data_IF_775833690909
#
_entry.id   IF_775833690909
#
_cell.length_a   1.000
_cell.length_b   1.000
_cell.length_c   1.000
_cell.angle_alpha   90.00
_cell.angle_beta   90.00
_cell.angle_gamma   90.00
#
_symmetry.space_group_name_H-M   'P 1'
#
loop_
_entity.id
_entity.type
_entity.pdbx_description
1 polymer ?
#
# COMPACT_ATOMS: atom_id res chain seq x y z
N UNK A 1 5.36 -10.16 10.63
CA UNK A 1 4.69 -10.31 12.05
C UNK A 1 5.30 -11.87 12.97
N UNK A 2 5.26 -12.60 12.43
CA UNK A 2 5.81 -13.93 13.23
C UNK A 2 6.96 -13.79 13.53
N UNK A 3 8.33 -13.46 12.42
CA UNK A 3 9.38 -13.00 13.32
C UNK A 3 9.74 -11.84 14.13
N UNK A 4 8.61 -10.81 14.32
CA UNK A 4 8.53 -9.74 15.64
C UNK A 4 8.20 -10.29 16.68
N UNK A 5 7.17 -11.33 16.20
CA UNK A 5 6.67 -12.34 17.91
C UNK A 5 7.95 -13.04 18.37
N UNK A 6 8.49 -14.23 17.41
CA UNK A 6 9.54 -14.79 17.69
C UNK A 6 10.91 -13.97 18.26
N UNK A 7 11.15 -12.88 17.90
CA UNK A 7 12.45 -12.25 17.76
C UNK A 7 12.55 -11.17 19.16
N UNK A 8 11.06 -10.53 19.56
CA UNK A 8 11.02 -9.76 20.09
C UNK A 8 9.87 -9.99 21.27
N UNK A 9 8.82 -10.55 20.82
CA UNK A 9 7.27 -10.65 21.80
C UNK A 9 8.18 -11.62 22.50
N UNK A 10 8.23 -12.54 22.01
CA UNK A 10 8.51 -13.74 23.01
C UNK A 10 9.82 -13.65 23.80
N UNK A 11 10.56 -12.73 23.71
CA UNK A 11 11.52 -12.39 25.04
C UNK A 11 11.34 -12.11 25.90
N UNK A 12 10.33 -11.47 26.21
CA UNK A 12 9.34 -11.12 27.38
C UNK A 12 10.07 -9.24 27.54
N UNK A 13 10.59 -8.97 26.32
CA UNK A 13 10.73 -7.25 26.03
C UNK A 13 9.10 -6.27 26.29
N UNK A 14 7.90 -7.15 25.31
CA UNK A 14 6.99 -6.04 25.61
C UNK A 14 6.18 -6.14 26.72
N UNK A 15 5.74 -5.09 27.26
CA UNK A 15 5.50 -4.81 28.48
C UNK A 15 4.11 -3.81 28.34
N UNK A 16 2.76 -4.40 29.04
CA UNK A 16 1.74 -3.76 28.84
C UNK A 16 1.72 -2.28 29.50
N UNK A 17 0.98 -1.37 27.89
CA UNK A 17 1.65 0.30 28.93
C UNK A 17 0.68 0.74 29.57
N UNK A 18 -0.61 -0.53 30.45
CA UNK A 18 -0.95 0.18 31.77
C UNK A 18 -1.13 -0.34 33.15
N UNK A 19 -0.73 -1.90 32.93
CA UNK A 19 -0.29 -2.65 34.27
C UNK A 19 1.42 -2.63 34.22
N UNK A 20 2.00 -1.81 33.10
CA UNK A 20 3.75 -2.03 33.46
C UNK A 20 3.91 -3.65 33.35
N UNK A 21 3.53 -4.92 33.46
CA UNK A 21 4.12 -6.55 33.11
C UNK A 21 4.18 -6.84 31.76
N UNK A 22 5.14 -7.52 31.76
CA UNK A 22 5.27 -8.41 31.26
C UNK A 22 4.51 -9.28 30.34
N UNK A 23 3.75 -9.03 28.86
CA UNK A 23 2.47 -10.03 28.26
C UNK A 23 3.24 -10.38 26.96
N UNK A 24 2.98 -11.78 27.02
CA UNK A 24 3.20 -12.45 25.67
C UNK A 24 2.14 -12.14 24.67
N UNK A 25 2.40 -13.06 23.60
CA UNK A 25 1.39 -12.77 22.91
C UNK A 25 -0.03 -13.66 23.11
N UNK A 26 -1.06 -13.59 22.27
CA UNK A 26 -1.93 -14.10 23.13
C UNK A 26 -1.81 -15.64 23.16
N UNK A 27 -2.17 -16.99 23.69
CA UNK A 27 -2.03 -18.20 23.87
C UNK A 27 -0.19 -18.60 23.60
N UNK A 28 0.45 -17.42 23.22
CA UNK A 28 2.22 -17.71 23.18
C UNK A 28 2.23 -17.91 21.40
N UNK A 29 1.19 -17.70 20.60
CA UNK A 29 1.12 -18.36 19.35
C UNK A 29 1.92 -16.69 18.20
N UNK A 30 3.18 -17.40 17.62
CA UNK A 30 3.90 -16.56 17.22
C UNK A 30 3.67 -16.79 15.22
N UNK A 31 2.67 -17.92 14.84
CA UNK A 31 2.13 -18.00 13.75
C UNK A 31 0.92 -17.62 13.57
N UNK A 32 0.32 -16.84 12.83
CA UNK A 32 -1.33 -15.71 12.72
C UNK A 32 -1.86 -16.80 11.36
N UNK A 33 -1.09 -17.40 10.41
CA UNK A 33 -1.55 -17.70 9.59
C UNK A 33 -3.10 -18.52 9.04
N UNK A 34 -3.86 -17.73 8.37
CA UNK A 34 -5.63 -18.52 8.88
C UNK A 34 -6.03 -18.29 10.25
N UNK A 35 -5.54 -17.54 11.30
CA UNK A 35 -6.28 -17.37 12.17
C UNK A 35 -7.02 -15.86 12.55
N UNK A 36 -8.04 -15.98 13.57
CA UNK A 36 -8.45 -14.72 13.63
C UNK A 36 -7.55 -13.73 14.36
N UNK A 37 -6.88 -12.81 13.77
CA UNK A 37 -5.84 -12.19 14.07
C UNK A 37 -6.52 -10.48 14.57
N UNK A 38 -7.98 -10.53 15.51
CA UNK A 38 -8.27 -9.57 16.32
C UNK A 38 -7.81 -9.57 17.38
N UNK A 39 -7.77 -10.88 18.58
CA UNK A 39 -6.94 -10.92 19.56
C UNK A 39 -5.17 -10.26 19.32
N UNK A 40 -4.47 -10.55 18.26
CA UNK A 40 -3.23 -10.35 18.23
C UNK A 40 -3.46 -8.96 18.22
N UNK A 41 -4.56 -8.11 17.33
CA UNK A 41 -4.41 -6.62 17.06
C UNK A 41 -4.71 -5.68 18.64
N UNK A 42 -5.50 -6.55 19.18
CA UNK A 42 -6.11 -6.29 20.88
C UNK A 42 -4.54 -5.89 21.51
N UNK A 43 -3.83 -6.84 21.86
CA UNK A 43 -2.62 -7.08 22.37
C UNK A 43 -1.48 -6.27 22.41
N UNK A 44 -1.45 -6.34 20.37
CA UNK A 44 -0.41 -5.55 20.39
C UNK A 44 -0.27 -3.73 20.75
N UNK A 45 -2.10 -3.18 20.43
CA UNK A 45 -2.54 -2.36 21.00
C UNK A 45 -2.50 -1.92 22.77
N UNK A 46 -2.10 -3.05 23.12
CA UNK A 46 -1.99 -3.13 24.63
C UNK A 46 -0.44 -3.14 24.81
N UNK A 47 0.23 -3.13 24.19
CA UNK A 47 1.89 -3.49 24.56
C UNK A 47 2.82 -2.72 23.59
N UNK A 48 2.22 -1.61 22.54
CA UNK A 48 3.03 -0.94 21.65
C UNK A 48 2.51 0.48 21.67
N UNK A 49 3.59 1.56 21.35
CA UNK A 49 2.90 2.71 21.59
C UNK A 49 2.29 2.75 20.05
N UNK A 50 0.75 3.07 20.41
CA UNK A 50 0.07 3.04 19.12
C UNK A 50 -0.65 4.57 18.65
N UNK A 51 0.11 4.99 17.75
CA UNK A 51 -0.23 6.55 17.56
C UNK A 51 -1.79 6.31 16.48
N UNK A 52 -2.61 7.37 16.87
CA UNK A 52 -4.00 7.88 15.87
C UNK A 52 -4.01 8.66 15.35
N UNK A 53 -3.16 7.83 14.14
CA UNK A 53 -3.12 8.70 12.80
C UNK A 53 -4.05 8.15 12.02
N UNK A 54 -4.46 9.28 11.78
CA UNK A 54 -5.70 9.66 10.41
C UNK A 54 -5.52 9.95 9.49
N UNK A 55 -5.06 9.08 8.02
CA UNK A 55 -4.14 9.80 7.39
C UNK A 55 -4.94 10.35 6.28
N UNK A 56 -6.47 10.34 6.81
CA UNK A 56 -7.13 11.67 5.68
C UNK A 56 -7.10 12.74 6.46
N UNK A 57 -6.57 13.48 7.53
CA UNK A 57 -6.82 14.42 8.61
C UNK A 57 -5.71 14.76 8.72
N UNK A 58 -4.58 14.06 8.88
CA UNK A 58 -3.23 14.23 9.25
C UNK A 58 -2.30 13.63 8.34
N UNK A 59 -1.24 14.17 8.38
CA UNK A 59 -0.04 13.81 7.09
C UNK A 59 1.11 13.12 8.43
N UNK A 60 1.70 12.05 8.23
CA UNK A 60 2.70 11.93 9.04
C UNK A 60 4.01 12.31 8.54
N UNK A 61 4.44 12.81 9.64
CA UNK A 61 5.88 13.62 9.43
C UNK A 61 7.37 13.60 10.45
N UNK A 62 8.35 13.04 9.68
CA UNK A 62 9.32 12.49 10.25
C UNK A 62 10.06 13.97 10.46
N UNK A 63 10.74 13.93 11.53
CA UNK A 63 11.62 15.28 11.76
C UNK A 63 13.35 14.71 11.19
N UNK A 64 14.16 15.86 11.13
CA UNK A 64 15.33 15.54 10.07
C UNK A 64 16.00 14.56 11.58
N UNK A 65 16.03 15.16 12.52
CA UNK A 65 16.54 14.91 14.11
C UNK A 65 15.26 14.23 15.09
N UNK A 66 16.65 14.09 15.71
CA UNK A 66 15.39 13.04 16.81
C UNK A 66 15.64 14.08 18.11
N UNK A 67 15.22 15.45 17.64
CA UNK A 67 15.25 16.62 18.90
C UNK A 67 13.93 17.51 18.89
N UNK A 68 13.61 17.65 19.91
CA UNK A 68 12.43 18.84 20.55
C UNK A 68 11.90 19.58 19.63
N UNK A 69 13.29 20.16 18.91
CA UNK A 69 13.85 21.66 17.93
C UNK A 69 13.44 21.26 16.54
N UNK A 70 13.59 19.81 16.26
CA UNK A 70 13.14 19.32 14.96
C UNK A 70 11.21 19.09 15.14
N UNK A 71 10.96 18.63 15.95
CA UNK A 71 9.61 18.24 16.11
C UNK A 71 9.32 19.99 16.21
N UNK A 72 9.32 21.01 16.39
CA UNK A 72 9.06 22.47 16.58
C UNK A 72 8.96 22.75 15.67
N UNK A 73 9.96 22.74 14.50
CA UNK A 73 9.95 23.42 13.43
C UNK A 73 9.34 22.39 12.10
N UNK A 74 8.89 21.53 12.41
CA UNK A 74 7.48 20.79 11.74
C UNK A 74 6.12 21.59 12.12
N UNK A 75 6.36 21.91 13.08
CA UNK A 75 4.55 22.62 13.89
C UNK A 75 4.84 24.02 12.91
N UNK A 76 6.02 25.19 13.06
CA UNK A 76 5.95 25.59 12.25
C UNK A 76 6.20 25.36 10.93
N UNK A 77 6.22 24.71 10.21
CA UNK A 77 6.22 24.74 8.68
C UNK A 77 4.23 24.28 8.34
N UNK A 78 3.90 23.48 9.56
CA UNK A 78 2.59 23.60 9.38
C UNK A 78 1.72 24.75 9.49
N UNK A 79 2.46 25.48 10.25
CA UNK A 79 1.10 26.92 10.07
C UNK A 79 1.69 28.11 9.07
N UNK A 80 2.68 27.48 8.80
CA UNK A 80 3.11 28.43 6.98
C UNK A 80 2.76 27.94 6.47
N UNK A 81 2.94 26.87 6.12
CA UNK A 81 1.78 25.96 5.07
C UNK A 81 -0.07 26.54 5.35
N UNK A 82 -0.36 26.37 6.41
CA UNK A 82 -1.74 27.44 6.60
C UNK A 82 -1.68 27.96 5.84
N UNK A 83 -1.04 29.24 5.86
CA UNK A 83 -1.20 30.54 5.75
C UNK A 83 -0.97 30.68 3.99
N UNK A 84 -0.45 29.79 3.96
CA UNK A 84 0.10 30.15 2.25
C UNK A 84 -0.47 28.51 1.79
N UNK A 85 -1.98 28.24 1.59
CA UNK A 85 -2.37 26.58 1.05
C UNK A 85 -1.98 26.85 -0.64
N UNK A 86 -1.80 25.52 -1.24
CA UNK A 86 -1.65 25.42 -2.56
C UNK A 86 -3.13 25.65 -3.10
N UNK A 87 -3.32 26.65 -4.13
CA UNK A 87 -4.50 26.85 -4.61
C UNK A 87 -5.06 25.64 -5.70
N UNK A 88 -4.49 24.86 -6.22
CA UNK A 88 -4.31 23.69 -6.93
C UNK A 88 -3.41 21.96 -6.14
N UNK A 89 -4.61 21.27 -5.42
CA UNK A 89 -3.93 20.35 -4.96
C UNK A 89 -3.30 19.27 -6.02
N UNK A 90 -3.21 19.67 -7.60
CA UNK A 90 -2.45 18.79 -8.66
C UNK A 90 -1.83 19.69 -9.10
N UNK A 91 -0.35 19.43 -8.64
CA UNK A 91 0.56 20.04 -9.64
C UNK A 91 0.84 19.63 -10.79
N UNK A 92 0.72 20.05 -11.73
CA UNK A 92 1.44 19.77 -13.44
C UNK A 92 2.85 19.91 -13.27
N UNK A 93 3.70 20.66 -12.09
CA UNK A 93 5.14 20.88 -12.07
C UNK A 93 5.11 20.48 -10.71
N UNK A 94 5.81 19.31 -9.63
CA UNK A 94 5.65 19.17 -8.29
C UNK A 94 7.19 20.02 -8.65
N UNK A 95 7.88 20.09 -7.09
CA UNK A 95 8.51 20.74 -6.67
C UNK A 95 9.98 19.87 -6.63
N UNK A 96 11.21 20.36 -7.24
CA UNK A 96 11.88 19.51 -6.94
C UNK A 96 11.95 18.29 -5.67
N UNK A 97 12.78 17.24 -5.71
CA UNK A 97 12.88 16.46 -4.60
C UNK A 97 13.83 17.09 -3.57
N UNK A 98 14.78 17.73 -3.74
CA UNK A 98 15.94 18.72 -3.01
C UNK A 98 15.38 20.17 -2.70
N UNK A 99 14.25 20.32 -2.93
CA UNK A 99 13.56 21.37 -2.30
C UNK A 99 13.36 21.32 -1.12
N UNK A 100 13.27 22.67 -0.14
CA UNK A 100 12.91 22.73 1.37
C UNK A 100 11.83 22.25 1.89
N UNK A 101 11.99 21.99 2.67
CA UNK A 101 11.23 21.29 3.60
C UNK A 101 10.08 21.69 3.29
N UNK A 102 9.50 22.59 3.78
CA UNK A 102 8.13 23.56 3.83
C UNK A 102 7.34 23.39 1.91
N UNK A 103 8.60 23.56 1.08
CA UNK A 103 7.44 23.55 -0.34
C UNK A 103 7.30 22.48 -0.44
N UNK A 104 8.70 20.71 -0.14
CA UNK A 104 7.50 19.29 -0.74
C UNK A 104 6.40 19.43 0.16
N UNK A 105 6.55 20.30 1.86
CA UNK A 105 5.10 19.94 2.67
C UNK A 105 3.90 20.25 2.46
N UNK A 106 3.37 21.62 1.62
CA UNK A 106 2.94 22.37 0.91
C UNK A 106 2.18 21.18 -0.23
N UNK A 107 2.81 20.45 -1.03
CA UNK A 107 2.27 19.42 -2.17
C UNK A 107 1.86 18.33 -0.80
N UNK A 108 2.79 18.28 -0.04
CA UNK A 108 2.55 16.34 0.23
C UNK A 108 1.07 16.33 1.23
N UNK A 109 0.63 17.16 1.93
CA UNK A 109 -0.98 18.14 2.48
C UNK A 109 -1.47 17.35 1.37
N UNK A 110 -1.72 17.54 0.52
CA UNK A 110 -3.24 16.70 -0.40
C UNK A 110 -4.14 16.94 -0.19
N UNK A 111 -4.51 18.36 0.73
CA UNK A 111 -5.69 18.38 1.24
C UNK A 111 -5.95 18.46 2.94
N UNK A 112 -4.50 17.57 3.68
CA UNK A 112 -4.55 17.70 4.82
C UNK A 112 -4.49 18.58 5.70
N UNK A 113 -4.50 19.14 6.68
CA UNK A 113 -4.62 20.49 7.69
C UNK A 113 -3.57 20.11 9.19
N UNK A 114 -3.14 18.92 8.84
CA UNK A 114 -2.54 18.51 10.97
C UNK A 114 -1.32 17.81 10.14
N UNK A 115 -0.69 17.50 10.98
CA UNK A 115 0.78 16.81 11.37
C UNK A 115 0.51 15.87 12.38
N UNK A 116 1.14 14.66 11.96
CA UNK A 116 1.08 13.78 12.91
C UNK A 116 2.29 13.40 12.93
N UNK A 117 3.11 13.82 13.94
CA UNK A 117 4.53 14.17 13.89
C UNK A 117 5.07 13.11 14.40
N UNK A 118 6.53 12.28 13.79
CA UNK A 118 6.89 11.78 15.13
C UNK A 118 8.24 11.95 15.98
N UNK A 119 7.44 12.47 16.83
CA UNK A 119 7.78 12.85 17.99
C UNK A 119 9.26 12.41 18.85
N UNK A 120 9.48 12.99 19.81
CA UNK A 120 10.20 12.80 21.20
C UNK A 120 9.54 11.51 21.95
N UNK A 121 8.83 11.41 22.19
CA UNK A 121 7.86 9.90 22.98
C UNK A 121 8.50 9.23 21.97
N UNK A 122 7.67 8.67 20.73
CA UNK A 122 7.54 8.34 19.59
C UNK A 122 8.79 7.76 19.61
N UNK A 123 9.61 8.41 19.68
CA UNK A 123 11.22 8.20 19.33
C UNK A 123 11.82 6.98 20.33
N UNK A 124 11.08 7.50 21.14
CA UNK A 124 11.63 6.42 22.54
C UNK A 124 11.06 5.04 22.71
N UNK A 125 10.08 4.92 21.88
CA UNK A 125 9.77 3.48 21.78
C UNK A 125 10.12 2.65 21.16
N UNK A 126 10.38 1.06 21.53
CA UNK A 126 11.21 0.24 20.83
C UNK A 126 10.05 -0.07 19.81
N UNK A 127 8.75 0.06 19.88
CA UNK A 127 7.97 -0.53 18.46
C UNK A 127 6.41 0.18 18.86
N UNK A 128 6.68 0.88 17.33
CA UNK A 128 5.25 1.42 16.56
C UNK A 128 4.35 0.84 16.44
N UNK A 129 3.20 0.44 16.45
CA UNK A 129 2.00 -0.10 16.13
C UNK A 129 1.07 0.81 15.33
N UNK A 130 1.24 0.41 13.99
CA UNK A 130 0.26 1.62 13.08
C UNK A 130 -0.93 0.51 12.81
N UNK A 131 -1.86 0.93 13.37
CA UNK A 131 -3.00 0.14 13.53
C UNK A 131 -3.52 0.24 12.21
N UNK A 132 -4.61 -0.99 11.77
CA UNK A 132 -5.85 -0.13 11.15
C UNK A 132 -6.68 -0.87 11.31
N UNK A 133 -7.70 0.32 11.64
CA UNK A 133 -9.25 0.15 11.77
C UNK A 133 -9.98 1.29 11.68
N UNK A 134 -10.95 0.03 10.46
CA UNK A 134 -11.83 0.98 9.52
C UNK A 134 -13.36 1.93 10.71
N UNK A 135 -13.61 1.31 11.60
CA UNK A 135 -14.49 2.68 12.46
C UNK A 135 -13.78 3.89 13.00
N UNK A 136 -12.39 3.83 13.28
CA UNK A 136 -12.10 4.48 13.47
C UNK A 136 -11.48 5.84 12.80
N UNK A 137 -11.27 5.21 11.54
CA UNK A 137 -10.63 6.10 10.22
C UNK A 137 -8.65 5.98 10.19
N UNK A 138 -8.25 5.13 11.28
CA UNK A 138 -7.01 4.74 10.83
C UNK A 138 -6.53 4.04 9.93
N UNK A 139 -7.07 3.36 8.84
CA UNK A 139 -6.49 2.84 7.92
C UNK A 139 -5.70 3.76 6.63
N UNK A 140 -4.47 2.84 6.72
CA UNK A 140 -3.67 3.14 5.42
C UNK A 140 -4.09 2.76 4.28
N UNK A 141 -5.03 3.20 3.39
CA UNK A 141 -5.58 2.17 2.28
C UNK A 141 -5.17 2.58 0.96
N UNK A 142 -3.74 3.35 0.80
CA UNK A 142 -3.07 3.48 -0.04
C UNK A 142 -1.09 3.25 -0.35
N UNK A 143 -0.74 3.41 -1.25
CA UNK A 143 0.68 3.41 -1.43
C UNK A 143 1.49 3.89 0.39
N UNK A 144 2.18 3.09 0.39
CA UNK A 144 2.90 4.02 2.29
C UNK A 144 3.47 5.34 1.82
N UNK A 145 4.39 6.10 0.97
CA UNK A 145 4.81 6.97 0.67
C UNK A 145 3.42 8.10 0.12
N UNK A 146 2.22 7.69 0.39
CA UNK A 146 0.82 8.77 0.48
C UNK A 146 0.56 9.32 1.34
N UNK A 147 1.29 8.83 2.68
CA UNK A 147 1.18 8.94 4.18
C UNK A 147 1.88 9.48 4.80
N UNK A 148 2.97 9.28 4.42
CA UNK A 148 4.28 10.01 5.11
C UNK A 148 5.35 11.13 4.65
N UNK A 149 5.88 11.76 5.02
CA UNK A 149 6.64 12.82 4.83
C UNK A 149 7.99 12.83 5.17
N UNK A 150 9.09 13.15 5.47
CA UNK A 150 10.27 13.28 5.87
C UNK A 150 11.23 14.52 5.94
N UNK A 151 11.26 15.20 6.41
CA UNK A 151 11.85 16.76 6.67
C UNK A 151 13.19 17.02 5.91
N UNK A 152 13.99 15.53 6.06
CA UNK A 152 15.25 15.48 5.11
C UNK A 152 14.75 14.52 3.80
N UNK A 153 14.93 15.19 2.32
CA UNK A 153 14.89 14.57 1.66
C UNK A 153 15.99 13.62 1.00
N UNK A 154 16.83 13.16 1.66
CA UNK A 154 18.04 12.20 1.40
C UNK A 154 17.05 10.75 2.16
N UNK A 155 16.69 11.00 3.83
CA UNK A 155 16.00 10.51 4.33
C UNK A 155 14.46 9.49 3.47
N UNK A 156 13.74 10.74 2.60
CA UNK A 156 12.76 10.51 2.02
C UNK A 156 13.31 9.42 0.83
N UNK A 157 13.77 9.76 -0.27
CA UNK A 157 14.26 9.20 -0.78
C UNK A 157 15.32 7.77 -0.53
N UNK A 158 15.61 7.52 0.64
CA UNK A 158 16.92 6.44 1.09
C UNK A 158 15.10 5.68 1.69
N UNK A 159 14.13 6.50 2.08
CA UNK A 159 13.69 5.38 2.61
C UNK A 159 12.13 4.95 1.91
N UNK A 160 12.29 5.50 0.60
CA UNK A 160 11.62 4.42 -0.38
C UNK A 160 12.00 4.06 -1.28
N UNK A 161 13.45 3.89 -1.37
CA UNK A 161 14.34 2.70 -1.81
C UNK A 161 14.33 1.40 -1.39
N UNK A 162 14.68 1.76 0.17
CA UNK A 162 14.78 0.75 1.04
C UNK A 162 13.53 -0.28 0.91
N UNK A 163 12.55 0.70 1.07
CA UNK A 163 10.56 -0.35 1.26
C UNK A 163 10.67 -0.78 -0.39
N UNK A 164 11.25 -0.33 -1.79
CA UNK A 164 10.78 -0.74 -2.88
C UNK A 164 11.96 -2.17 -3.36
N UNK A 165 13.01 -2.13 -2.57
CA UNK A 165 13.99 -3.08 -2.53
C UNK A 165 13.61 -4.26 -1.52
N UNK A 166 13.38 -4.22 -0.99
CA UNK A 166 12.82 -4.98 0.63
C UNK A 166 11.44 -5.98 0.83
N UNK A 167 11.03 -4.88 0.18
CA UNK A 167 9.30 -5.62 0.63
C UNK A 167 9.16 -6.29 -0.87
N UNK A 168 9.05 -7.59 -0.36
CA UNK A 168 8.48 -8.82 -1.88
C UNK A 168 7.31 -9.95 -0.68
N UNK A 169 6.84 -9.97 -1.95
CA UNK A 169 5.91 -10.80 -1.94
C UNK A 169 6.86 -12.62 -1.60
N UNK A 170 5.91 -13.01 -0.65
CA UNK A 170 6.58 -14.71 0.29
C UNK A 170 7.13 -15.20 -1.26
N UNK A 171 7.51 -16.41 -1.36
CA UNK A 171 8.59 -17.40 -2.31
C UNK A 171 6.68 -18.36 -2.79
N UNK A 172 5.97 -18.92 -1.96
CA UNK A 172 5.02 -19.35 -2.30
C UNK A 172 3.72 -18.52 -3.29
N UNK A 173 3.79 -17.21 -3.03
CA UNK A 173 2.78 -16.18 -4.18
C UNK A 173 3.71 -15.91 -5.35
N UNK A 174 5.35 -15.88 -5.49
CA UNK A 174 5.82 -15.56 -6.42
C UNK A 174 5.75 -16.88 -7.42
N UNK A 175 6.14 -18.17 -6.35
CA UNK A 175 6.12 -19.28 -7.27
C UNK A 175 4.53 -19.57 -8.51
N UNK A 176 3.84 -19.52 -7.35
CA UNK A 176 1.85 -19.30 -8.22
C UNK A 176 2.26 -18.66 -9.24
N UNK A 177 2.56 -17.01 -9.09
CA UNK A 177 2.34 -16.24 -9.87
C UNK A 177 3.59 -16.56 -11.07
N UNK A 178 4.42 -16.92 -10.99
CA UNK A 178 5.56 -17.66 -12.07
C UNK A 178 5.16 -18.98 -12.73
N UNK A 179 4.04 -19.76 -12.17
CA UNK A 179 3.54 -20.52 -12.79
C UNK A 179 2.52 -20.29 -13.79
N UNK A 180 1.39 -19.25 -13.39
CA UNK A 180 0.61 -19.10 -14.50
C UNK A 180 1.71 -17.89 -15.64
N UNK A 181 2.55 -17.02 -14.98
CA UNK A 181 3.17 -16.22 -16.31
C UNK A 181 3.85 -17.41 -17.28
N UNK A 182 4.58 -18.16 -16.79
CA UNK A 182 4.83 -19.33 -17.71
C UNK A 182 3.95 -20.16 -18.67
N UNK A 183 2.16 -20.33 -18.39
CA UNK A 183 1.26 -21.07 -18.65
C UNK A 183 0.60 -19.78 -20.15
N UNK A 184 0.26 -18.55 -19.87
CA UNK A 184 0.30 -17.44 -20.42
C UNK A 184 1.78 -17.16 -21.50
N UNK A 185 2.82 -17.38 -21.49
CA UNK A 185 3.77 -17.37 -22.20
C UNK A 185 3.67 -18.54 -23.27
N UNK A 186 3.56 -19.54 -22.25
CA UNK A 186 3.58 -20.96 -23.42
C UNK A 186 2.45 -21.09 -24.41
N UNK A 187 1.28 -20.25 -24.27
CA UNK A 187 -0.04 -20.27 -24.65
C UNK A 187 0.54 -19.19 -26.12
N UNK A 188 0.86 -17.65 -25.67
CA UNK A 188 0.79 -16.91 -26.16
C UNK A 188 2.12 -16.01 -26.61
N UNK A 189 3.51 -16.08 -25.86
CA UNK A 189 4.48 -15.70 -26.44
C UNK A 189 4.06 -14.47 -25.20
N UNK A 190 4.32 -13.04 -25.40
CA UNK A 190 4.37 -11.76 -25.06
C UNK A 190 2.68 -11.44 -24.72
N UNK A 191 2.40 -11.17 -23.83
CA UNK A 191 1.29 -10.56 -23.81
C UNK A 191 0.89 -8.91 -22.97
N UNK A 192 -0.20 -8.98 -23.20
CA UNK A 192 -0.14 -7.44 -22.37
C UNK A 192 -1.23 -7.39 -21.33
N UNK A 193 -1.36 -6.67 -20.20
CA UNK A 193 -2.24 -6.37 -19.13
C UNK A 193 -2.98 -5.38 -18.65
N UNK A 194 -3.82 -5.39 -17.98
CA UNK A 194 -4.61 -4.39 -17.12
C UNK A 194 -5.08 -4.75 -15.45
N UNK A 195 -4.90 -3.91 -15.01
CA UNK A 195 -6.06 -4.12 -13.47
C UNK A 195 -6.78 -2.90 -13.89
N UNK A 196 -8.14 -3.75 -13.78
CA UNK A 196 -9.38 -3.15 -14.03
C UNK A 196 -10.28 -3.10 -12.57
N UNK A 197 -10.15 -2.34 -11.41
CA UNK A 197 -10.93 -2.32 -10.24
C UNK A 197 -12.40 -1.34 -10.41
N UNK A 198 -13.33 -2.51 -10.05
CA UNK A 198 -14.61 -2.04 -9.91
C UNK A 198 -15.60 -1.94 -8.93
N UNK A 199 -15.23 -3.42 -7.80
CA UNK A 199 -16.50 -3.49 -6.77
C UNK A 199 -16.49 -2.46 -6.32
N UNK A 200 -15.41 -2.38 -4.91
CA UNK A 200 -15.94 -0.94 -4.09
C UNK A 200 -15.32 0.21 -3.92
N UNK A 201 -14.70 -0.02 -5.10
CA UNK A 201 -13.95 1.20 -5.63
C UNK A 201 -14.80 2.83 -5.13
N UNK A 202 -13.47 3.55 -4.31
CA UNK A 202 -13.77 4.69 -3.89
C UNK A 202 -13.78 5.87 -4.42
N UNK A 203 -13.51 5.62 -5.52
CA UNK A 203 -13.51 6.73 -6.35
C UNK A 203 -14.38 6.16 -7.95
N UNK A 204 -15.67 6.98 -7.34
CA UNK A 204 -16.44 6.60 -9.01
C UNK A 204 -15.89 6.52 -10.21
N UNK A 205 -15.31 8.27 -10.28
CA UNK A 205 -15.50 8.76 -11.44
C UNK A 205 -14.35 7.77 -12.39
N UNK A 206 -13.11 6.72 -11.70
CA UNK A 206 -12.79 5.98 -12.45
C UNK A 206 -13.80 4.43 -12.94
N UNK A 207 -14.49 4.60 -13.04
CA UNK A 207 -15.42 3.28 -13.24
C UNK A 207 -16.26 3.84 -14.39
N UNK A 208 -15.17 4.00 -15.59
CA UNK A 208 -15.99 3.97 -16.53
C UNK A 208 -16.38 2.39 -17.26
N UNK A 209 -16.92 2.38 -18.53
CA UNK A 209 -17.28 1.40 -19.10
C UNK A 209 -16.31 0.51 -19.97
N UNK A 210 -16.28 -0.86 -20.17
CA UNK A 210 -15.22 -1.03 -20.79
C UNK A 210 -14.93 -0.95 -22.38
N UNK A 211 -16.09 -0.08 -23.07
CA UNK A 211 -16.24 0.69 -24.42
C UNK A 211 -15.22 1.93 -24.15
N UNK A 212 -15.22 2.81 -23.07
CA UNK A 212 -14.22 3.82 -23.17
C UNK A 212 -13.31 3.07 -22.37
N UNK A 213 -12.65 2.04 -21.83
CA UNK A 213 -11.93 1.87 -21.38
C UNK A 213 -10.85 1.86 -23.05
N UNK A 214 -10.95 0.74 -24.14
CA UNK A 214 -10.59 0.23 -24.92
C UNK A 214 -10.48 2.04 -25.87
N UNK A 215 -11.73 2.83 -25.87
CA UNK A 215 -11.33 3.92 -26.33
C UNK A 215 -10.14 4.83 -26.18
N UNK A 216 -9.56 4.22 -24.87
CA UNK A 216 -8.62 4.83 -24.21
C UNK A 216 -7.41 4.47 -24.57
N UNK A 217 -7.12 3.17 -24.89
CA UNK A 217 -5.86 2.12 -25.25
C UNK A 217 -5.67 1.97 -26.30
N UNK A 218 -7.24 1.91 -27.44
CA UNK A 218 -6.69 1.62 -28.86
C UNK A 218 -5.86 2.35 -29.61
N UNK A 219 -5.03 3.30 -29.39
CA UNK A 219 -4.24 3.78 -30.46
C UNK A 219 -2.66 3.57 -29.88
N UNK A 220 -2.72 2.67 -28.83
CA UNK A 220 -1.43 2.04 -28.17
C UNK A 220 -1.44 0.81 -27.85
N UNK A 221 -2.66 -0.19 -27.85
CA UNK A 221 -2.37 -1.48 -27.55
C UNK A 221 -3.30 -2.17 -28.78
N UNK A 222 -2.25 -2.55 -29.41
CA UNK A 222 -2.70 -3.04 -30.75
C UNK A 222 -4.09 -4.09 -30.81
N UNK A 223 -4.92 -4.48 -31.44
CA UNK A 223 -6.15 -5.51 -31.75
C UNK A 223 -5.46 -6.61 -31.73
N UNK A 224 -6.16 -7.94 -31.69
CA UNK A 224 -5.68 -8.91 -31.45
C UNK A 224 -4.60 -9.85 -30.62
N UNK A 225 -4.29 -8.54 -29.81
CA UNK A 225 -2.77 -9.22 -28.92
C UNK A 225 -3.91 -10.25 -27.69
N UNK A 226 -2.83 -10.93 -26.70
CA UNK A 226 -3.14 -11.57 -25.58
C UNK A 226 -3.45 -10.83 -24.20
N UNK A 227 -4.37 -10.79 -24.05
CA UNK A 227 -4.39 -9.77 -22.92
C UNK A 227 -4.93 -10.50 -21.26
N UNK A 228 -4.29 -10.26 -20.29
CA UNK A 228 -4.63 -11.05 -18.87
C UNK A 228 -4.91 -9.63 -18.12
N UNK A 229 -5.69 -9.75 -17.54
CA UNK A 229 -6.61 -8.43 -17.15
C UNK A 229 -6.79 -9.02 -15.37
N UNK A 230 -6.03 -8.47 -14.55
CA UNK A 230 -6.31 -8.57 -13.34
C UNK A 230 -7.54 -7.55 -12.63
N UNK A 231 -8.39 -8.17 -12.29
CA UNK A 231 -9.82 -7.46 -11.73
C UNK A 231 -10.22 -8.55 -10.51
N UNK A 232 -11.58 -8.03 -9.96
CA UNK A 232 -12.45 -8.21 -9.04
C UNK A 232 -13.85 -7.71 -9.35
N UNK A 233 -13.89 -7.66 -10.63
CA UNK A 233 -15.15 -7.54 -11.59
C UNK A 233 -15.70 -9.47 -11.78
N UNK A 234 -16.40 -9.56 -11.18
CA UNK A 234 -17.11 -11.17 -11.30
C UNK A 234 -18.19 -11.14 -12.21
N UNK A 235 -18.59 -10.66 -13.20
CA UNK A 235 -19.40 -10.15 -14.09
C UNK A 235 -18.61 -10.31 -15.71
N UNK A 236 -18.21 -11.18 -16.26
CA UNK A 236 -17.16 -11.59 -17.49
C UNK A 236 -17.85 -10.71 -18.56
N UNK A 237 -19.41 -10.82 -18.69
CA UNK A 237 -20.18 -10.04 -19.63
C UNK A 237 -19.49 -8.42 -19.84
N UNK A 238 -19.38 -7.89 -18.88
CA UNK A 238 -18.52 -6.20 -18.22
C UNK A 238 -17.27 -6.53 -19.86
N UNK A 239 -16.36 -7.15 -19.99
CA UNK A 239 -15.81 -7.33 -20.52
C UNK A 239 -15.57 -7.85 -22.37
N UNK A 240 -17.07 -7.97 -22.75
CA UNK A 240 -17.18 -8.15 -24.01
C UNK A 240 -16.89 -7.51 -24.64
N UNK A 241 -17.09 -5.63 -24.83
CA UNK A 241 -16.26 -4.83 -25.71
C UNK A 241 -15.11 -4.87 -25.73
N UNK A 242 -14.07 -5.33 -24.94
CA UNK A 242 -12.90 -5.74 -25.28
C UNK A 242 -12.65 -7.19 -25.73
N UNK A 243 -13.12 -8.19 -25.52
CA UNK A 243 -13.46 -9.63 -25.73
C UNK A 243 -13.26 -9.47 -27.50
N UNK A 244 -14.29 -8.03 -28.03
CA UNK A 244 -14.13 -8.42 -29.51
C UNK A 244 -12.70 -7.74 -30.12
N UNK A 245 -11.71 -7.31 -29.44
CA UNK A 245 -10.66 -6.68 -30.05
C UNK A 245 -9.25 -7.54 -29.51
N UNK A 246 -9.68 -8.30 -27.93
CA UNK A 246 -8.67 -8.99 -27.58
C UNK A 246 -8.36 -10.35 -27.27
N UNK A 247 -7.90 -11.07 -26.92
CA UNK A 247 -7.55 -12.71 -26.41
C UNK A 247 -7.84 -11.84 -25.26
N UNK A 248 -8.79 -12.34 -24.14
CA UNK A 248 -8.30 -12.29 -22.68
C UNK A 248 -8.28 -13.38 -21.97
N UNK A 249 -7.50 -13.36 -21.02
CA UNK A 249 -7.69 -14.02 -19.92
C UNK A 249 -7.68 -13.60 -18.22
N UNK A 250 -7.84 -14.19 -17.77
CA UNK A 250 -7.90 -14.13 -16.01
C UNK A 250 -7.66 -14.74 -15.16
N UNK A 251 -7.38 -14.17 -13.77
CA UNK A 251 -6.94 -15.28 -12.93
C UNK A 251 -7.90 -17.01 -12.64
N UNK A 252 -8.93 -16.64 -12.95
CA UNK A 252 -10.03 -17.77 -13.01
C UNK A 252 -9.66 -18.56 -14.25
N UNK A 253 -9.23 -18.76 -15.17
CA UNK A 253 -8.58 -19.52 -15.96
C UNK A 253 -7.64 -20.07 -15.44
N UNK A 254 -6.70 -19.87 -14.87
CA UNK A 254 -5.50 -20.56 -14.16
C UNK A 254 -5.52 -21.35 -13.19
N UNK A 255 -6.73 -21.04 -12.11
CA UNK A 255 -7.07 -21.83 -10.80
C UNK A 255 -5.86 -23.19 -10.54
N UNK A 256 -6.54 -23.67 -11.76
CA UNK A 256 -5.67 -25.20 -11.49
C UNK A 256 -4.19 -25.35 -11.24
N UNK A 257 -3.47 -23.99 -11.49
CA UNK A 257 -2.26 -23.57 -11.45
C UNK A 257 -1.76 -23.76 -9.76
N UNK A 258 -3.31 -23.22 -8.73
CA UNK A 258 -3.11 -22.65 -7.69
C UNK A 258 -3.61 -23.61 -7.11
N UNK A 259 -3.99 -24.83 -6.89
CA UNK A 259 -4.05 -25.86 -5.97
C UNK A 259 -3.40 -25.65 -4.91
N UNK A 260 -3.66 -25.88 -3.45
CA UNK A 260 -2.86 -25.95 -2.43
C UNK A 260 -2.75 -24.47 -1.99
N UNK A 261 -2.90 -23.56 -2.87
CA UNK A 261 -2.26 -21.99 -2.59
C UNK A 261 -3.44 -21.36 -1.75
N UNK A 262 -3.14 -20.79 -0.31
CA UNK A 262 -4.14 -20.14 -0.20
C UNK A 262 -4.90 -18.56 -0.65
N UNK A 263 -6.47 -18.90 -0.99
CA UNK A 263 -6.95 -18.19 -1.38
C UNK A 263 -7.27 -16.45 -1.30
N UNK A 264 -6.20 -16.40 0.17
CA UNK A 264 -5.83 -14.96 0.44
C UNK A 264 -4.90 -14.30 -0.37
N UNK A 265 -4.10 -15.16 -1.11
CA UNK A 265 -2.88 -14.53 -1.98
C UNK A 265 -2.84 -14.25 -3.39
N UNK A 266 -4.58 -14.45 -3.59
CA UNK A 266 -5.00 -14.66 -4.98
C UNK A 266 -4.79 -13.22 -5.68
N UNK A 267 -4.97 -12.19 -4.94
CA UNK A 267 -4.99 -10.76 -5.46
C UNK A 267 -3.43 -10.15 -4.90
N UNK A 268 -2.60 -10.97 -4.75
CA UNK A 268 -0.96 -10.59 -4.54
C UNK A 268 -0.35 -11.51 -6.10
N UNK A 269 -1.01 -12.50 -6.23
CA UNK A 269 -0.69 -13.09 -7.16
C UNK A 269 -1.22 -12.56 -8.32
N UNK A 270 -2.47 -12.32 -8.71
CA UNK A 270 -3.14 -11.14 -9.45
C UNK A 270 -2.35 -9.83 -10.22
N UNK A 271 -1.48 -9.22 -9.04
CA UNK A 271 -0.94 -7.95 -9.02
C UNK A 271 0.29 -8.78 -9.93
N UNK A 272 0.79 -9.72 -9.12
CA UNK A 272 2.17 -10.13 -9.87
C UNK A 272 2.56 -10.59 -11.55
N UNK A 273 1.36 -11.23 -11.90
CA UNK A 273 0.86 -11.57 -13.12
C UNK A 273 0.75 -10.72 -13.86
N UNK A 274 -0.22 -9.22 -13.78
CA UNK A 274 -0.19 -8.26 -14.45
C UNK A 274 1.25 -7.33 -14.40
N UNK A 275 1.85 -7.50 -13.57
CA UNK A 275 3.41 -7.04 -13.26
C UNK A 275 4.55 -7.70 -14.81
N UNK A 276 3.99 -8.53 -15.27
CA UNK A 276 4.85 -9.23 -16.26
C UNK A 276 4.04 -9.16 -17.86
N UNK A 277 3.04 -8.81 -17.90
CA UNK A 277 2.79 -7.67 -19.28
C UNK A 277 3.83 -6.82 -19.81
N UNK A 278 3.83 -7.01 -21.47
CA UNK A 278 4.72 -5.78 -21.94
C UNK A 278 4.20 -4.38 -21.77
N UNK A 279 2.81 -4.08 -22.21
CA UNK A 279 2.94 -3.28 -21.73
C UNK A 279 1.68 -3.11 -20.20
N UNK A 280 1.30 -1.92 -19.42
CA UNK A 280 0.17 -2.65 -18.64
C UNK A 280 -0.32 -1.09 -18.41
N UNK A 281 -1.87 -1.39 -18.27
CA UNK A 281 -2.59 -0.23 -17.75
C UNK A 281 -3.38 -0.94 -16.56
N UNK A 282 -3.32 0.92 -15.77
CA UNK A 282 -4.06 0.06 -14.00
C UNK A 282 -5.27 1.72 -14.52
N UNK A 283 -6.29 0.83 -13.74
CA UNK A 283 -7.08 1.50 -12.68
C UNK A 283 -6.74 2.13 -11.26
#
# INVERSE_FOLDING_TARGET
>A
MEEFLKRVAMTGQMRNKVTNLVELPPQNLTDWNGQDVKVLKEWLRNVTHTPLWSPGSCLAAFPQDATEAAVNRLHGYMEEASKNPLKNPILQHPPPVDSSPLVRLRENLAGRRQLCIYDTEMQSEPVIHFMCYHKMRVRMLVHFYAFLYFEDYREDLWMKRFMRDHIRYKDPIQCAAARIVAALRKEFGDFDTFHIRRGDFQFKRTRIEAKEIYNNVKDVLPEGRPLFIATDERDKKFFDPLKQHYEIRFLDDYKHLLDGVNTNFYGMIDQLVASKGKLFFGC
#
